data_IF_166894079139
#
_entry.id   IF_166894079139
#
_cell.length_a   1.000
_cell.length_b   1.000
_cell.length_c   1.000
_cell.angle_alpha   90.00
_cell.angle_beta   90.00
_cell.angle_gamma   90.00
#
_symmetry.space_group_name_H-M   'P 1'
#
loop_
_entity.id
_entity.type
_entity.pdbx_description
1 polymer ?
#
# COMPACT_ATOMS: atom_id res chain seq x y z
N UNK A 1 -11.14 -5.95 -10.10
CA UNK A 1 -10.03 -5.19 -8.96
C UNK A 1 -11.06 -4.27 -8.24
N UNK A 2 -10.16 -4.29 -7.28
CA UNK A 2 -10.98 -3.56 -6.33
C UNK A 2 -9.49 -2.34 -5.49
N UNK A 3 -9.86 -0.95 -5.61
CA UNK A 3 -9.53 0.26 -4.91
C UNK A 3 -9.85 0.57 -3.47
N UNK A 4 -8.80 1.28 -2.38
CA UNK A 4 -9.95 1.51 -1.14
C UNK A 4 -8.48 2.86 -1.37
N UNK A 5 -9.25 3.83 -0.16
CA UNK A 5 -7.99 5.03 -0.38
C UNK A 5 -7.35 4.75 1.26
N UNK A 6 -6.10 5.34 1.62
CA UNK A 6 -5.72 5.13 2.91
C UNK A 6 -4.85 6.83 2.93
N UNK A 7 -5.42 6.88 4.36
CA UNK A 7 -4.73 8.49 4.82
C UNK A 7 -3.39 8.10 5.63
N UNK A 8 -2.29 8.95 5.33
CA UNK A 8 -1.59 8.80 5.99
C UNK A 8 -0.72 9.65 6.57
N UNK A 9 -0.94 9.84 7.78
CA UNK A 9 -0.01 11.06 8.56
C UNK A 9 1.59 11.14 8.69
N UNK A 10 1.80 12.01 7.26
CA UNK A 10 3.00 12.42 6.71
C UNK A 10 2.77 12.75 5.46
N UNK A 11 4.40 13.15 4.95
CA UNK A 11 4.51 13.71 3.55
C UNK A 11 4.48 12.80 2.49
N UNK A 12 4.60 12.78 1.28
CA UNK A 12 4.31 11.64 0.61
C UNK A 12 6.06 10.56 0.08
N UNK A 13 6.57 11.32 0.57
CA UNK A 13 8.45 10.91 0.62
C UNK A 13 8.59 9.71 1.65
N UNK A 14 7.90 10.39 2.90
CA UNK A 14 7.74 9.58 4.13
C UNK A 14 6.88 8.51 4.05
N UNK A 15 5.72 8.35 2.98
CA UNK A 15 4.99 7.56 3.04
C UNK A 15 5.49 6.54 2.49
N UNK A 16 6.68 6.64 1.13
CA UNK A 16 7.25 5.51 -0.15
C UNK A 16 8.24 5.32 1.30
N UNK A 17 9.00 5.48 1.98
CA UNK A 17 9.80 5.05 2.84
C UNK A 17 9.46 4.24 4.16
N UNK A 18 8.15 4.67 4.40
CA UNK A 18 7.91 3.84 5.99
C UNK A 18 7.36 2.59 4.88
N UNK A 19 6.14 2.70 4.14
CA UNK A 19 5.65 1.90 3.09
C UNK A 19 6.94 0.92 2.58
N UNK A 20 7.72 1.06 1.93
CA UNK A 20 8.97 0.50 1.50
C UNK A 20 9.35 -0.57 2.51
N UNK A 21 10.08 -0.17 3.85
CA UNK A 21 10.43 -0.33 5.35
C UNK A 21 9.29 -1.86 5.49
N UNK A 22 8.13 -1.31 5.88
CA UNK A 22 7.06 -2.04 5.94
C UNK A 22 6.62 -3.07 5.30
N UNK A 23 7.12 -3.41 4.04
CA UNK A 23 6.87 -4.24 3.03
C UNK A 23 8.01 -5.07 2.80
N UNK A 24 9.14 -4.52 3.44
CA UNK A 24 10.34 -5.56 2.97
C UNK A 24 10.68 -6.29 4.37
N UNK A 25 9.76 -5.34 5.72
CA UNK A 25 10.31 -6.70 6.82
C UNK A 25 8.97 -7.85 6.66
N UNK A 26 8.36 -7.98 5.86
CA UNK A 26 7.44 -8.80 5.40
C UNK A 26 7.68 -9.34 4.39
N UNK A 27 9.09 -9.14 3.73
CA UNK A 27 9.55 -10.12 2.75
C UNK A 27 9.29 -9.57 1.41
N UNK A 28 8.30 -8.80 1.26
CA UNK A 28 7.97 -8.29 0.02
C UNK A 28 8.66 -7.49 -1.02
N UNK A 29 8.01 -6.75 -1.62
CA UNK A 29 8.83 -5.58 -2.96
C UNK A 29 8.07 -5.23 -2.86
N UNK A 30 8.16 -3.11 -2.60
CA UNK A 30 7.88 -2.55 -2.72
C UNK A 30 8.33 -1.21 -3.94
N UNK A 31 8.19 -1.49 -4.79
CA UNK A 31 9.00 0.11 -5.95
C UNK A 31 8.18 0.89 -5.97
N UNK A 32 8.26 1.88 -6.10
CA UNK A 32 7.65 3.76 -6.48
C UNK A 32 8.17 4.62 -6.27
N UNK A 33 7.69 6.17 -5.98
CA UNK A 33 8.04 7.15 -5.35
C UNK A 33 6.86 7.80 -5.39
N UNK A 34 6.88 9.48 -5.04
CA UNK A 34 6.21 10.13 -4.12
C UNK A 34 5.10 10.25 -4.75
N UNK A 35 4.67 9.88 -5.98
CA UNK A 35 3.39 9.77 -6.61
C UNK A 35 2.73 8.45 -6.81
N UNK A 36 3.58 7.47 -7.25
CA UNK A 36 2.87 6.20 -7.48
C UNK A 36 3.94 4.94 -7.64
N UNK A 37 3.44 3.91 -7.30
CA UNK A 37 4.33 2.49 -7.97
C UNK A 37 3.44 1.40 -7.70
N UNK A 38 3.82 0.18 -7.55
CA UNK A 38 3.51 -1.42 -7.34
C UNK A 38 4.29 -1.81 -5.96
N UNK A 39 3.38 -2.70 -5.51
CA UNK A 39 3.98 -3.85 -4.24
C UNK A 39 4.16 -4.78 -4.57
N UNK A 40 4.42 -5.78 -3.89
CA UNK A 40 4.23 -7.76 -3.92
C UNK A 40 4.40 -8.07 -2.44
N UNK A 41 3.78 -8.30 -1.88
CA UNK A 41 3.92 -9.29 -0.41
C UNK A 41 3.22 -11.14 -0.82
N UNK A 42 4.55 -11.56 -0.40
CA UNK A 42 4.10 -13.18 -0.45
C UNK A 42 3.28 -12.98 1.08
N UNK A 43 2.58 -13.23 1.46
CA UNK A 43 1.77 -13.99 3.01
C UNK A 43 1.46 -15.56 2.76
N UNK A 44 1.85 -15.56 4.22
CA UNK A 44 1.36 -17.47 4.67
C UNK A 44 -0.13 -18.21 3.48
N UNK A 45 -0.50 -17.35 3.20
CA UNK A 45 -2.12 -17.38 2.79
C UNK A 45 -2.43 -16.89 1.63
N UNK A 46 -1.10 -16.52 0.89
CA UNK A 46 -1.34 -16.23 -0.64
C UNK A 46 -0.33 -15.19 -1.03
N UNK A 47 -0.29 -14.99 -2.06
CA UNK A 47 0.35 -13.24 -2.67
C UNK A 47 -0.71 -12.56 -2.99
N UNK A 48 -0.01 -11.15 -2.40
CA UNK A 48 -0.88 -9.90 -2.36
C UNK A 48 0.27 -9.04 -3.19
N UNK A 49 -0.51 -8.58 -4.59
CA UNK A 49 -0.09 -7.33 -5.49
C UNK A 49 -1.36 -6.41 -5.49
N UNK A 50 -0.58 -5.35 -5.38
CA UNK A 50 -1.28 -3.92 -6.20
C UNK A 50 -0.33 -2.96 -6.16
N UNK A 51 -0.99 -1.84 -6.52
CA UNK A 51 -0.61 -0.64 -7.24
C UNK A 51 -0.87 0.85 -6.41
N UNK A 52 -0.11 1.80 -5.95
CA UNK A 52 -0.65 2.49 -5.15
C UNK A 52 -0.37 3.81 -6.12
N UNK A 53 -1.42 4.74 -5.81
CA UNK A 53 -1.11 6.32 -6.06
C UNK A 53 -1.55 7.15 -5.33
N UNK A 54 -0.42 8.18 -4.99
CA UNK A 54 -0.70 9.46 -4.17
C UNK A 54 -1.97 10.10 -4.86
N UNK A 55 -3.08 10.62 -4.14
CA UNK A 55 -4.19 11.59 -4.87
C UNK A 55 -4.26 13.42 -4.26
N UNK A 56 -2.91 12.97 -3.01
CA UNK A 56 -3.64 14.03 -2.27
C UNK A 56 -2.70 15.22 -2.94
N UNK A 57 -2.79 16.48 -2.85
CA UNK A 57 -1.55 17.71 -2.90
C UNK A 57 -0.03 17.46 -2.19
N UNK A 58 1.11 17.77 -3.09
CA UNK A 58 2.37 17.76 -2.46
C UNK A 58 2.26 18.42 -1.30
N UNK A 59 1.81 19.80 -0.97
CA UNK A 59 2.10 20.34 0.23
C UNK A 59 1.19 20.10 1.69
N UNK A 60 -0.27 18.96 1.22
CA UNK A 60 -0.81 18.48 1.69
C UNK A 60 -0.13 17.61 3.41
N UNK A 61 -0.69 18.51 4.25
CA UNK A 61 -0.19 17.69 5.94
C UNK A 61 -0.45 16.32 6.03
N UNK A 62 -1.03 16.28 5.41
CA UNK A 62 -1.63 14.63 5.24
C UNK A 62 -1.29 13.96 3.80
N UNK A 63 -1.11 12.79 3.63
CA UNK A 63 -1.22 11.99 1.89
C UNK A 63 -2.11 11.04 1.78
N UNK A 64 -2.82 11.21 1.13
CA UNK A 64 -3.59 10.13 0.68
C UNK A 64 -3.61 9.11 -0.76
N UNK A 65 -3.69 8.31 -0.23
CA UNK A 65 -2.66 7.45 -1.22
C UNK A 65 -4.69 6.18 -1.32
N UNK A 66 -4.16 6.08 -3.11
CA UNK A 66 -5.24 5.47 -3.63
C UNK A 66 -4.54 3.66 -3.75
N UNK A 67 -4.90 3.25 -3.23
CA UNK A 67 -4.48 1.51 -3.43
C UNK A 67 -5.09 1.15 -4.15
N UNK A 68 -4.77 -0.14 -4.78
CA UNK A 68 -5.22 -0.73 -5.71
C UNK A 68 -4.48 -2.29 -6.11
N UNK A 69 -5.63 -3.02 -5.65
CA UNK A 69 -5.02 -4.81 -5.25
C UNK A 69 -5.35 -5.51 -6.89
N UNK A 70 -4.45 -6.01 -7.65
CA UNK A 70 -4.30 -6.39 -8.93
C UNK A 70 -4.32 -7.47 -8.88
N UNK A 71 -3.44 -8.55 -7.78
CA UNK A 71 -3.77 -9.70 -6.68
C UNK A 71 -4.52 -10.17 -6.13
N UNK A 72 -5.16 -10.88 -5.47
CA UNK A 72 -5.56 -11.23 -4.17
C UNK A 72 -5.50 -12.74 -3.80
N UNK A 73 -5.29 -13.20 -3.12
CA UNK A 73 -5.60 -14.92 -2.74
C UNK A 73 -6.45 -14.74 -2.47
N UNK A 74 -7.41 -15.95 -3.18
CA UNK A 74 -8.71 -16.52 -3.24
C UNK A 74 -9.82 -16.10 -2.15
N UNK A 75 -8.63 -17.28 -0.92
CA UNK A 75 -9.65 -17.51 0.42
C UNK A 75 -10.07 -16.16 1.17
N UNK A 76 -9.00 -14.79 0.82
CA UNK A 76 -8.62 -13.69 1.60
C UNK A 76 -9.89 -12.81 0.57
N UNK A 77 -10.93 -12.56 2.36
CA UNK A 77 -11.17 -11.33 2.22
C UNK A 77 -10.91 -9.53 2.10
N UNK A 78 -11.63 -9.19 0.68
CA UNK A 78 -10.64 -7.40 0.80
C UNK A 78 -10.60 -6.70 1.97
N UNK A 79 -11.55 -6.44 3.30
CA UNK A 79 -11.56 -5.94 4.16
C UNK A 79 -10.05 -6.54 5.08
N UNK A 80 -9.80 -8.30 5.07
CA UNK A 80 -8.40 -8.55 5.65
C UNK A 80 -7.56 -7.71 4.75
N UNK A 81 -7.41 -7.35 3.58
CA UNK A 81 -5.98 -7.19 2.94
C UNK A 81 -6.36 -5.74 3.23
N UNK A 82 -7.53 -4.94 3.24
CA UNK A 82 -7.35 -3.60 3.83
C UNK A 82 -7.14 -3.18 5.11
N UNK A 83 -7.35 -3.99 6.05
CA UNK A 83 -7.41 -3.89 7.80
C UNK A 83 -5.76 -4.01 7.74
N UNK A 84 -4.82 -4.67 7.08
CA UNK A 84 -3.24 -5.78 6.98
C UNK A 84 -2.95 -4.17 6.35
N UNK A 85 -2.81 -4.22 5.40
CA UNK A 85 -2.61 -2.56 4.57
C UNK A 85 -2.55 -1.55 5.09
N UNK A 86 -3.68 -1.30 5.96
CA UNK A 86 -4.00 -0.20 6.74
C UNK A 86 -3.40 0.26 7.99
N UNK A 87 -2.69 -0.97 8.66
CA UNK A 87 -1.94 -1.65 9.96
C UNK A 87 -0.66 -0.77 9.41
N UNK A 88 -0.24 -1.23 8.72
CA UNK A 88 1.52 -0.67 8.22
C UNK A 88 1.40 1.18 7.95
N UNK A 89 0.42 1.99 8.89
CA UNK A 89 0.33 3.00 8.09
C UNK A 89 0.00 3.89 9.54
#
# INVERSE_FOLDING_TARGET
MASFNIDYPGSSNEFVVNATKAIQNKGGVFQGNANAGSFSLQTLIGAVKGNYKVISDPNSPQTKVEITITKKPMIVPMSKIQEVISSYF
#
